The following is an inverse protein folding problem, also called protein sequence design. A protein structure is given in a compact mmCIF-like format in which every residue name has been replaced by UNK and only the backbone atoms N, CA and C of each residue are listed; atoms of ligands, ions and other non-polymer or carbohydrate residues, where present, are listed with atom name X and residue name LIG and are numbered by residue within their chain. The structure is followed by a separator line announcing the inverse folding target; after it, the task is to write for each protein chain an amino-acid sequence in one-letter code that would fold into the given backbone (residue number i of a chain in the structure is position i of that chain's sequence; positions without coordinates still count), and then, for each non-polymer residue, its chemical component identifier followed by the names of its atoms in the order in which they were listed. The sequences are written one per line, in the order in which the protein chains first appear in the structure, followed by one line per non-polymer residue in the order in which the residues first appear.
data_IF_786129986954
#
_entry.id   IF_786129986954
#
_cell.length_a   1.000
_cell.length_b   1.000
_cell.length_c   1.000
_cell.angle_alpha   90.00
_cell.angle_beta   90.00
_cell.angle_gamma   90.00
#
_symmetry.space_group_name_H-M   'P 1'
#
loop_
_entity.id
_entity.type
_entity.pdbx_description
1 polymer ?
#
# COMPACT_ATOMS: atom_id res chain seq x y z
N UNK A 1 -61.93 -14.56 12.80
CA UNK A 1 -61.80 -14.13 11.31
C UNK A 1 -60.73 -13.08 11.26
N UNK A 2 -60.11 -12.82 10.84
CA UNK A 2 -59.20 -11.70 10.49
C UNK A 2 -57.38 -12.30 10.73
N UNK A 3 -56.59 -11.85 10.01
CA UNK A 3 -56.49 -11.18 8.80
C UNK A 3 -55.14 -11.81 8.48
N UNK A 4 -54.51 -12.51 7.25
CA UNK A 4 -53.24 -13.00 6.48
C UNK A 4 -53.26 -11.69 6.08
N UNK A 5 -52.43 -10.61 6.09
CA UNK A 5 -51.92 -10.14 4.61
C UNK A 5 -50.35 -10.96 4.29
N UNK A 6 -50.77 -11.01 3.06
CA UNK A 6 -49.32 -11.49 2.19
C UNK A 6 -49.18 -10.07 2.03
N UNK A 7 -47.31 -9.89 2.29
CA UNK A 7 -46.61 -9.10 1.55
C UNK A 7 -45.61 -9.46 0.06
N UNK A 8 -46.24 -9.32 -0.97
CA UNK A 8 -46.15 -9.50 -2.10
C UNK A 8 -44.50 -8.83 -2.18
N UNK A 9 -43.34 -9.30 -2.26
CA UNK A 9 -42.40 -8.90 -2.70
C UNK A 9 -41.91 -8.67 -4.54
N UNK A 10 -42.25 -7.38 -4.59
CA UNK A 10 -41.91 -6.88 -5.96
C UNK A 10 -40.31 -7.07 -5.89
N UNK A 11 -39.55 -7.52 -6.74
CA UNK A 11 -38.29 -7.57 -6.52
C UNK A 11 -38.36 -6.16 -8.07
N UNK A 12 -37.73 -5.10 -7.30
CA UNK A 12 -37.07 -4.02 -8.28
C UNK A 12 -35.63 -4.71 -8.22
N UNK A 13 -35.48 -4.42 -9.80
CA UNK A 13 -34.13 -4.55 -9.89
C UNK A 13 -33.44 -3.24 -10.45
N UNK A 14 -32.71 -3.04 -9.31
CA UNK A 14 -31.64 -2.10 -9.51
C UNK A 14 -30.66 -2.33 -10.43
N UNK A 15 -31.38 -2.34 -11.53
CA UNK A 15 -29.95 -2.19 -12.60
C UNK A 15 -29.28 -1.01 -12.95
N UNK A 16 -28.35 -0.70 -11.63
CA UNK A 16 -27.32 0.86 -11.97
C UNK A 16 -26.03 -0.20 -12.08
N UNK A 17 -25.01 0.09 -12.87
CA UNK A 17 -23.87 -0.68 -13.52
C UNK A 17 -23.04 -1.16 -12.98
N UNK A 18 -23.14 -2.84 -12.56
CA UNK A 18 -21.99 -3.50 -12.50
C UNK A 18 -20.87 -3.29 -13.46
N UNK A 19 -20.01 -2.48 -13.37
CA UNK A 19 -18.62 -2.35 -14.24
C UNK A 19 -18.33 -3.81 -14.29
N UNK A 20 -17.97 -4.02 -15.50
CA UNK A 20 -17.86 -5.41 -15.83
C UNK A 20 -16.14 -5.62 -14.94
N UNK A 21 -16.20 -6.25 -14.18
CA UNK A 21 -14.97 -6.88 -13.51
C UNK A 21 -13.54 -6.92 -14.44
N UNK A 22 -12.91 -6.13 -14.30
CA UNK A 22 -11.90 -6.05 -14.48
C UNK A 22 -11.17 -6.99 -14.27
N UNK A 23 -10.53 -8.61 -15.10
CA UNK A 23 -10.45 -9.73 -14.37
C UNK A 23 -8.79 -10.04 -14.40
N UNK A 24 -8.28 -9.04 -13.35
CA UNK A 24 -6.87 -8.51 -12.92
C UNK A 24 -6.83 -9.61 -11.77
N UNK A 25 -7.37 -10.12 -11.18
CA UNK A 25 -6.85 -10.60 -10.01
C UNK A 25 -5.64 -12.33 -10.88
N UNK A 26 -4.60 -12.68 -10.17
CA UNK A 26 -3.94 -13.26 -10.79
C UNK A 26 -4.10 -14.68 -9.75
N UNK A 27 -3.49 -14.00 -8.47
CA UNK A 27 -3.82 -15.18 -7.60
C UNK A 27 -4.79 -14.89 -6.12
N UNK A 28 -5.24 -15.82 -5.34
CA UNK A 28 -4.99 -15.61 -4.31
C UNK A 28 -4.43 -16.17 -2.78
N UNK A 29 -3.37 -15.83 -2.13
CA UNK A 29 -2.19 -15.94 -1.55
C UNK A 29 -2.97 -16.36 0.53
N UNK A 30 -3.10 -17.92 0.23
CA UNK A 30 -3.07 -18.43 1.50
C UNK A 30 -2.65 -19.24 2.67
N UNK A 31 -1.78 -19.15 3.43
CA UNK A 31 -1.67 -19.96 4.08
C UNK A 31 -1.14 -20.85 4.21
N UNK A 32 -0.57 -22.55 3.73
CA UNK A 32 -0.99 -23.77 3.82
C UNK A 32 -1.43 -24.72 5.21
N UNK A 33 -1.08 -23.93 6.48
CA UNK A 33 -1.98 -24.00 8.19
C UNK A 33 -2.47 -23.06 8.19
N UNK A 34 -3.84 -22.38 7.37
CA UNK A 34 -4.83 -21.92 7.55
C UNK A 34 -5.74 -21.86 8.57
N UNK A 35 -5.62 -22.74 9.71
CA UNK A 35 -6.32 -23.37 10.59
C UNK A 35 -5.70 -22.42 11.84
N UNK A 36 -4.92 -22.03 12.20
CA UNK A 36 -3.59 -21.55 12.97
C UNK A 36 -3.49 -19.82 12.85
N UNK A 37 -3.61 -19.35 12.12
CA UNK A 37 -3.33 -17.76 12.06
C UNK A 37 -4.40 -17.06 11.26
N UNK A 38 -4.68 -15.92 12.01
CA UNK A 38 -5.56 -14.62 12.26
C UNK A 38 -5.18 -13.36 11.44
N UNK A 39 -5.65 -12.73 11.02
CA UNK A 39 -6.06 -11.47 10.62
C UNK A 39 -4.22 -11.69 9.46
N UNK A 40 -4.38 -12.61 9.23
CA UNK A 40 -3.23 -12.95 7.34
C UNK A 40 -3.92 -11.52 6.36
N UNK A 41 -2.38 -11.21 6.00
CA UNK A 41 -2.83 -9.74 4.80
C UNK A 41 -2.83 -8.75 5.68
N UNK A 42 -2.55 -8.37 6.89
CA UNK A 42 -2.16 -7.23 7.93
C UNK A 42 -0.96 -6.74 7.30
N UNK A 43 -0.17 -6.99 6.90
CA UNK A 43 1.20 -6.73 6.47
C UNK A 43 1.76 -7.07 5.68
N UNK A 44 2.64 -6.83 4.01
CA UNK A 44 2.55 -7.40 2.89
C UNK A 44 3.72 -6.43 2.63
N UNK A 45 4.61 -7.07 2.07
CA UNK A 45 5.96 -6.26 0.94
C UNK A 45 6.03 -7.33 0.08
N UNK A 46 6.80 -7.12 -1.09
CA UNK A 46 7.12 -7.92 -2.24
C UNK A 46 8.68 -6.91 -3.02
N UNK A 47 9.21 -8.05 -3.12
CA UNK A 47 10.75 -8.00 -3.59
C UNK A 47 10.97 -8.74 -4.96
N UNK A 48 11.53 -8.42 -5.99
CA UNK A 48 11.75 -9.59 -7.02
C UNK A 48 10.69 -10.53 -6.85
N UNK A 49 9.59 -10.38 -7.13
CA UNK A 49 8.61 -11.59 -7.43
C UNK A 49 8.26 -12.61 -6.18
N UNK A 50 9.47 -12.11 -4.82
CA UNK A 50 9.12 -13.03 -3.38
C UNK A 50 7.70 -11.72 -2.84
N UNK A 51 6.64 -12.36 -2.15
CA UNK A 51 6.12 -11.57 -1.47
C UNK A 51 6.12 -12.22 0.35
N UNK A 52 6.26 -11.22 1.05
CA UNK A 52 6.39 -11.61 2.66
C UNK A 52 4.56 -11.43 2.57
N UNK A 53 4.48 -11.95 3.32
CA UNK A 53 2.82 -11.56 3.83
C UNK A 53 2.83 -12.05 5.48
N UNK A 54 2.81 -11.10 6.40
CA UNK A 54 2.20 -11.05 7.79
C UNK A 54 1.01 -11.31 8.13
N UNK A 55 0.38 -12.30 9.29
CA UNK A 55 -0.41 -12.38 9.94
C UNK A 55 -0.28 -11.77 11.44
N UNK A 56 -1.30 -10.88 11.81
CA UNK A 56 -0.97 -10.24 13.11
C UNK A 56 -1.02 -11.20 14.24
N UNK A 57 -2.04 -12.13 14.23
CA UNK A 57 -2.42 -13.37 15.24
C UNK A 57 -3.17 -12.56 16.61
N UNK A 58 -3.44 -14.00 17.31
CA UNK A 58 -4.82 -13.32 17.85
C UNK A 58 -4.51 -13.63 19.45
N UNK A 59 -4.58 -12.64 20.41
CA UNK A 59 -3.98 -12.84 21.77
C UNK A 59 -4.84 -12.90 22.77
N UNK A 60 -6.39 -11.98 22.53
CA UNK A 60 -6.87 -11.88 23.48
C UNK A 60 -8.28 -12.83 23.77
N UNK A 61 -7.87 -14.45 23.34
CA UNK A 61 -8.66 -15.15 23.41
C UNK A 61 -8.12 -16.43 24.18
N UNK A 62 -8.76 -17.19 24.70
CA UNK A 62 -8.94 -18.34 25.59
C UNK A 62 -6.74 -19.03 25.70
N UNK A 63 -6.73 -19.12 23.98
CA UNK A 63 -5.41 -19.88 23.87
C UNK A 63 -4.98 -18.40 22.49
N UNK A 64 -4.09 -17.97 22.97
CA UNK A 64 -3.62 -16.96 22.53
C UNK A 64 -3.00 -17.93 20.71
N UNK A 65 -3.03 -17.18 19.66
CA UNK A 65 -2.57 -17.10 19.08
C UNK A 65 -1.54 -16.39 17.99
N UNK A 66 -0.16 -17.06 17.82
CA UNK A 66 0.89 -16.04 17.93
C UNK A 66 0.73 -15.32 16.15
N UNK A 67 1.50 -14.27 16.07
CA UNK A 67 1.27 -13.47 14.77
C UNK A 67 2.73 -14.18 14.28
N UNK A 68 2.44 -14.54 12.63
CA UNK A 68 3.55 -15.26 12.04
C UNK A 68 3.43 -14.70 10.36
N UNK A 69 4.33 -15.53 9.76
CA UNK A 69 5.08 -14.56 8.43
C UNK A 69 5.21 -15.46 7.63
N UNK A 70 4.74 -15.19 6.23
CA UNK A 70 4.49 -16.08 4.95
C UNK A 70 5.57 -15.98 3.81
N UNK A 71 6.65 -16.58 3.20
CA UNK A 71 6.81 -16.58 1.75
C UNK A 71 6.37 -17.05 0.82
N UNK A 72 5.75 -16.10 -0.38
CA UNK A 72 4.96 -16.83 -1.73
C UNK A 72 5.84 -16.22 -2.90
N UNK A 73 5.96 -16.85 -3.84
CA UNK A 73 5.93 -16.83 -5.20
C UNK A 73 5.05 -16.51 -6.11
N UNK A 74 5.54 -14.85 -6.39
CA UNK A 74 4.59 -14.02 -6.97
C UNK A 74 4.04 -14.78 -8.21
N UNK A 75 4.89 -15.24 -8.77
CA UNK A 75 4.53 -15.62 -10.16
C UNK A 75 3.42 -17.22 -10.45
N UNK A 76 3.70 -17.57 -9.31
CA UNK A 76 2.78 -18.85 -9.15
C UNK A 76 1.43 -19.06 -8.11
N UNK A 77 1.98 -17.89 -7.29
CA UNK A 77 0.68 -17.75 -5.84
C UNK A 77 1.13 -18.78 -4.90
N UNK A 78 2.09 -19.62 -5.07
CA UNK A 78 2.76 -20.71 -3.78
C UNK A 78 3.47 -19.89 -3.07
N UNK A 79 3.15 -20.79 -1.62
CA UNK A 79 3.55 -20.46 -0.46
C UNK A 79 5.27 -20.98 -0.46
N UNK A 80 5.97 -20.40 -0.93
CA UNK A 80 7.24 -20.89 -0.76
C UNK A 80 7.62 -21.69 1.17
N UNK A 81 7.56 -21.15 2.16
CA UNK A 81 7.46 -21.43 3.51
C UNK A 81 6.93 -20.40 4.32
N UNK A 82 7.03 -21.32 5.90
CA UNK A 82 6.27 -19.99 6.86
C UNK A 82 7.98 -19.76 7.80
N UNK A 83 8.23 -18.45 7.65
CA UNK A 83 8.78 -18.04 8.47
C UNK A 83 9.59 -18.22 10.05
N UNK A 84 10.29 -19.37 10.31
CA UNK A 84 10.39 -19.82 11.51
C UNK A 84 10.24 -18.94 12.94
N UNK A 85 9.20 -17.91 13.35
CA UNK A 85 9.55 -16.85 14.50
C UNK A 85 9.85 -17.68 15.92
N UNK A 86 10.93 -17.66 16.71
CA UNK A 86 11.31 -18.00 17.41
C UNK A 86 10.41 -17.33 18.88
N UNK A 87 9.19 -18.67 19.40
CA UNK A 87 8.67 -17.40 20.24
C UNK A 87 9.64 -17.42 21.79
N UNK A 88 9.40 -16.09 21.98
CA UNK A 88 10.07 -15.32 23.24
C UNK A 88 8.76 -15.06 23.87
N UNK A 89 8.99 -15.67 25.48
CA UNK A 89 7.71 -15.04 26.55
C UNK A 89 6.52 -15.76 25.95
N UNK A 90 6.44 -16.85 25.09
CA UNK A 90 5.18 -17.26 24.98
C UNK A 90 4.34 -17.11 23.64
N UNK A 91 3.40 -17.53 23.59
CA UNK A 91 2.48 -17.47 22.47
C UNK A 91 1.83 -16.30 22.00
N UNK A 92 1.62 -15.40 22.91
CA UNK A 92 1.31 -14.18 22.80
C UNK A 92 2.03 -12.83 22.10
N UNK A 93 2.71 -13.36 21.24
CA UNK A 93 3.57 -12.44 20.06
C UNK A 93 3.03 -12.47 18.87
N UNK A 94 2.61 -11.38 18.62
CA UNK A 94 2.07 -10.84 17.13
C UNK A 94 3.16 -10.07 16.25
N UNK A 95 2.38 -9.93 15.30
CA UNK A 95 3.44 -9.41 14.02
C UNK A 95 2.53 -8.01 14.17
N UNK A 96 3.96 -7.20 13.90
CA UNK A 96 3.62 -5.44 13.88
C UNK A 96 3.86 -4.82 12.61
N UNK A 97 5.18 -5.38 11.64
CA UNK A 97 5.46 -5.47 10.38
C UNK A 97 6.08 -6.50 9.58
N UNK A 98 6.43 -6.33 8.32
CA UNK A 98 6.91 -7.55 7.66
C UNK A 98 7.50 -6.26 6.52
N UNK A 99 9.17 -6.85 6.09
CA UNK A 99 9.62 -6.71 4.96
C UNK A 99 10.58 -7.23 4.91
N UNK A 100 10.53 -7.52 3.05
CA UNK A 100 11.55 -8.00 2.35
C UNK A 100 12.68 -7.02 1.41
N UNK A 101 13.77 -7.87 1.33
CA UNK A 101 14.12 -7.16 0.43
C UNK A 101 15.55 -8.21 -0.43
N UNK A 102 16.44 -7.73 -0.93
CA UNK A 102 17.76 -8.70 -1.89
C UNK A 102 18.00 -10.19 -1.42
N UNK A 103 18.45 -10.22 -0.12
CA UNK A 103 18.55 -11.43 0.64
C UNK A 103 18.54 -11.00 1.95
N UNK A 104 17.26 -10.08 2.34
CA UNK A 104 16.86 -10.73 3.92
C UNK A 104 15.49 -10.28 3.96
N UNK A 105 14.99 -10.54 5.25
CA UNK A 105 13.43 -10.44 5.33
C UNK A 105 13.72 -9.98 6.68
N UNK A 106 12.88 -8.98 7.19
CA UNK A 106 12.18 -8.35 8.21
C UNK A 106 10.98 -8.84 8.81
N UNK A 107 10.51 -9.43 10.52
CA UNK A 107 9.66 -9.44 10.50
C UNK A 107 9.49 -9.04 12.03
N UNK A 108 8.52 -7.49 12.21
CA UNK A 108 8.78 -7.38 13.85
C UNK A 108 7.69 -7.85 14.46
N UNK A 109 7.79 -7.60 15.77
CA UNK A 109 6.84 -8.68 16.87
C UNK A 109 7.16 -7.83 17.83
N UNK A 110 5.55 -8.00 18.98
CA UNK A 110 5.55 -7.62 20.26
C UNK A 110 5.22 -8.26 20.93
N UNK A 111 5.31 -8.96 21.76
CA UNK A 111 4.41 -10.07 23.02
C UNK A 111 3.13 -8.91 23.36
N UNK A 112 2.19 -9.52 24.16
CA UNK A 112 1.03 -8.48 24.67
C UNK A 112 0.91 -8.91 26.06
N UNK A 113 1.28 -9.77 26.39
CA UNK A 113 0.81 -10.00 27.98
C UNK A 113 1.98 -9.22 29.22
N UNK A 114 0.86 -8.16 30.22
CA UNK A 114 1.30 -7.23 30.69
C UNK A 114 2.45 -7.88 31.63
N UNK A 115 3.20 -8.37 31.27
CA UNK A 115 4.47 -9.22 32.49
C UNK A 115 6.06 -8.17 32.23
N UNK A 116 6.66 -7.24 32.26
CA UNK A 116 7.90 -6.00 32.34
C UNK A 116 8.95 -7.01 30.86
N UNK A 117 8.51 -7.61 30.41
CA UNK A 117 9.40 -8.36 28.70
C UNK A 117 8.54 -7.95 27.16
N UNK A 118 8.16 -6.69 27.50
CA UNK A 118 7.49 -6.22 26.01
C UNK A 118 8.82 -5.63 25.11
N UNK A 119 10.08 -6.73 24.67
CA UNK A 119 10.68 -6.14 23.82
C UNK A 119 10.30 -6.07 22.66
N UNK A 120 9.51 -4.72 21.97
CA UNK A 120 9.34 -4.94 20.33
C UNK A 120 11.06 -5.44 19.72
N UNK A 121 10.79 -6.31 18.79
CA UNK A 121 11.91 -6.70 17.92
C UNK A 121 11.84 -7.14 16.42
N UNK A 122 12.34 -6.82 15.71
CA UNK A 122 12.75 -7.24 14.49
C UNK A 122 13.44 -8.89 14.46
N UNK A 123 13.20 -9.96 13.72
CA UNK A 123 13.56 -11.27 13.26
C UNK A 123 14.12 -10.71 11.78
N UNK A 124 15.44 -10.91 11.84
CA UNK A 124 16.40 -10.66 10.50
C UNK A 124 16.54 -12.30 9.75
N UNK A 125 16.11 -12.12 8.87
CA UNK A 125 16.23 -13.67 7.87
C UNK A 125 17.13 -13.35 7.06
N UNK A 126 18.43 -14.32 6.58
CA UNK A 126 18.91 -14.17 5.35
C UNK A 126 17.71 -15.42 4.12
N UNK A 127 17.31 -14.30 2.92
CA UNK A 127 16.26 -14.92 2.21
C UNK A 127 17.27 -15.37 0.83
N UNK A 128 18.62 -15.30 0.65
CA UNK A 128 19.33 -15.59 0.21
C UNK A 128 18.58 -16.93 -1.20
N UNK A 129 17.96 -18.03 -0.29
CA UNK A 129 17.03 -18.80 -0.94
C UNK A 129 16.04 -18.97 -0.07
N UNK A 130 14.92 -17.96 -0.71
CA UNK A 130 13.99 -17.47 -0.14
C UNK A 130 12.92 -19.25 0.49
N UNK A 131 13.04 -20.00 -0.46
CA UNK A 131 12.46 -21.32 0.47
C UNK A 131 12.99 -22.15 1.67
N UNK A 132 14.22 -21.39 1.61
CA UNK A 132 14.82 -22.39 2.74
C UNK A 132 15.47 -21.14 3.72
N UNK A 133 14.74 -20.12 4.24
CA UNK A 133 15.22 -19.01 5.18
C UNK A 133 15.75 -19.36 6.38
N UNK A 134 17.11 -18.35 6.49
CA UNK A 134 17.89 -19.13 7.84
C UNK A 134 17.83 -17.89 8.69
N UNK A 135 17.38 -17.99 10.07
CA UNK A 135 17.08 -16.58 10.92
C UNK A 135 18.15 -16.62 11.30
N UNK A 136 18.89 -14.82 11.48
CA UNK A 136 20.19 -14.75 11.39
C UNK A 136 20.02 -14.51 13.17
N UNK A 137 19.05 -13.37 13.49
CA UNK A 137 19.40 -12.57 14.70
C UNK A 137 18.11 -12.56 14.87
N UNK A 138 17.89 -11.08 16.11
CA UNK A 138 16.61 -10.29 16.31
C UNK A 138 17.68 -9.01 16.75
N UNK A 139 16.81 -7.94 16.12
CA UNK A 139 17.28 -6.96 16.18
C UNK A 139 16.67 -6.24 17.45
N UNK A 140 17.15 -4.71 18.01
CA UNK A 140 16.57 -3.56 18.98
C UNK A 140 17.61 -2.56 18.95
N UNK A 141 16.83 -1.39 18.51
CA UNK A 141 17.76 -0.29 18.75
C UNK A 141 18.24 -0.20 20.24
N UNK A 142 19.77 0.96 20.23
CA UNK A 142 20.20 0.90 21.55
C UNK A 142 19.33 1.52 23.07
N UNK A 143 18.59 2.28 22.31
CA UNK A 143 17.89 2.84 23.27
C UNK A 143 15.92 2.22 23.39
N UNK A 144 15.73 1.29 22.93
CA UNK A 144 14.40 0.65 22.95
C UNK A 144 13.78 0.33 23.89
N UNK A 145 12.70 0.93 24.79
CA UNK A 145 11.85 0.43 25.81
C UNK A 145 10.98 -0.23 25.12
N UNK A 146 9.79 -0.88 26.08
CA UNK A 146 8.99 -1.86 25.44
C UNK A 146 7.54 -0.90 25.36
N UNK A 147 7.54 0.45 25.33
CA UNK A 147 6.47 1.06 24.38
C UNK A 147 6.57 1.75 23.35
N UNK A 148 7.83 1.33 23.08
CA UNK A 148 8.30 2.24 21.66
C UNK A 148 7.56 1.54 20.10
N UNK A 149 6.96 0.83 20.56
CA UNK A 149 6.63 -0.01 19.18
C UNK A 149 7.21 0.04 17.99
N UNK A 150 8.41 -0.31 18.04
CA UNK A 150 9.42 -1.05 17.37
C UNK A 150 9.28 -1.64 16.37
N UNK A 151 9.36 -1.08 15.25
CA UNK A 151 9.14 -2.36 13.79
C UNK A 151 7.36 -1.75 13.62
N UNK A 152 6.53 -0.86 13.89
CA UNK A 152 5.28 -0.77 13.64
C UNK A 152 5.51 -0.15 12.00
N UNK A 153 6.59 0.27 11.38
CA UNK A 153 6.71 0.40 9.97
C UNK A 153 8.25 -0.10 9.94
N UNK A 154 8.13 -0.91 8.82
CA UNK A 154 9.79 -1.76 8.29
C UNK A 154 9.22 -1.78 6.62
N UNK A 155 11.15 -1.12 5.93
CA UNK A 155 10.78 -0.88 4.62
C UNK A 155 12.60 -1.55 4.61
N UNK A 156 13.37 -2.17 3.37
CA UNK A 156 14.39 -2.51 3.14
C UNK A 156 14.74 -2.15 1.77
N UNK A 157 15.59 -1.46 1.53
CA UNK A 157 16.54 -1.60 0.12
C UNK A 157 18.09 -1.57 0.14
N UNK A 158 17.79 -2.64 -0.53
CA UNK A 158 19.53 -2.87 -0.47
C UNK A 158 20.07 -3.72 0.50
N UNK A 159 21.09 -3.01 1.45
CA UNK A 159 21.37 -3.25 2.70
C UNK A 159 21.01 -2.61 3.68
N UNK A 160 20.30 -1.51 3.96
CA UNK A 160 19.62 -0.68 4.54
C UNK A 160 18.07 -0.88 5.03
N UNK A 161 17.95 -0.90 6.69
CA UNK A 161 16.23 -0.49 6.85
C UNK A 161 16.18 0.25 7.48
N UNK A 162 15.45 0.93 7.32
CA UNK A 162 14.47 2.19 8.59
C UNK A 162 13.13 1.56 8.69
N UNK A 163 12.88 1.91 9.82
CA UNK A 163 12.30 0.92 11.29
C UNK A 163 11.82 1.95 11.84
N UNK A 164 10.37 2.53 11.50
CA UNK A 164 9.42 2.91 12.72
C UNK A 164 9.11 2.54 13.85
N UNK A 165 9.26 3.58 15.11
CA UNK A 165 9.22 3.36 16.25
C UNK A 165 8.30 4.35 16.89
N UNK A 166 6.69 5.00 16.94
CA UNK A 166 5.95 5.75 17.07
C UNK A 166 5.97 6.41 18.01
N UNK A 167 6.01 5.53 19.16
CA UNK A 167 6.62 6.03 20.33
C UNK A 167 7.31 6.20 21.28
N UNK A 168 8.41 5.49 20.72
CA UNK A 168 10.06 6.19 21.20
C UNK A 168 9.71 7.66 22.23
N UNK A 169 10.82 7.38 23.12
CA UNK A 169 11.21 8.61 23.92
C UNK A 169 12.61 9.29 23.43
N UNK A 170 12.20 10.79 22.64
CA UNK A 170 13.39 11.77 22.54
C UNK A 170 12.94 12.86 23.96
N UNK A 171 14.74 12.58 24.12
CA UNK A 171 14.46 13.15 25.62
C UNK A 171 13.30 13.07 27.07
N UNK A 172 12.44 12.21 26.87
CA UNK A 172 11.99 11.70 27.43
C UNK A 172 10.38 12.14 26.94
N UNK A 173 10.23 12.67 26.50
CA UNK A 173 9.12 12.92 25.40
C UNK A 173 8.12 11.94 24.51
N UNK A 174 7.41 10.69 24.14
CA UNK A 174 6.96 10.11 23.27
C UNK A 174 6.45 10.96 22.43
N UNK A 175 7.62 11.61 21.21
CA UNK A 175 7.28 12.08 19.91
C UNK A 175 7.42 11.03 18.92
N UNK A 176 7.91 10.00 19.01
CA UNK A 176 8.22 8.91 17.87
C UNK A 176 9.82 8.76 17.42
N UNK A 177 9.90 8.09 16.69
CA UNK A 177 11.72 8.02 16.07
C UNK A 177 11.70 6.96 14.78
N UNK A 178 12.72 7.30 14.01
CA UNK A 178 12.67 5.82 13.26
C UNK A 178 14.45 5.34 13.39
N UNK A 179 14.80 4.45 13.21
CA UNK A 179 16.08 4.04 13.24
C UNK A 179 16.08 2.93 11.85
N UNK A 180 17.46 3.69 11.26
CA UNK A 180 18.53 2.98 10.62
C UNK A 180 19.35 1.69 10.29
N UNK A 181 19.61 0.70 10.21
CA UNK A 181 20.16 -0.66 10.37
C UNK A 181 20.60 -0.87 8.94
N UNK A 182 22.08 -1.65 8.85
CA UNK A 182 22.73 -2.76 8.14
C UNK A 182 21.64 -3.85 8.25
N UNK A 183 21.06 -4.26 7.24
CA UNK A 183 20.66 -5.35 6.87
C UNK A 183 21.66 -6.66 6.86
N UNK A 184 23.01 -6.72 6.69
CA UNK A 184 23.90 -7.76 7.09
C UNK A 184 24.37 -7.94 7.81
N UNK A 185 24.49 -7.02 9.45
CA UNK A 185 25.01 -7.10 10.02
C UNK A 185 24.03 -7.10 11.20
N UNK A 186 22.94 -6.64 10.67
CA UNK A 186 21.69 -5.96 11.86
C UNK A 186 22.31 -4.76 12.83
N UNK A 187 23.37 -4.06 12.65
CA UNK A 187 23.83 -2.94 13.53
C UNK A 187 23.71 -1.69 13.49
N UNK A 188 22.50 -1.38 14.46
CA UNK A 188 21.90 0.12 14.59
C UNK A 188 23.33 1.44 13.78
N UNK A 189 22.72 1.83 12.69
CA UNK A 189 23.87 2.80 11.81
C UNK A 189 23.52 4.43 12.05
N UNK A 190 22.13 4.66 12.74
CA UNK A 190 21.73 5.61 12.97
C UNK A 190 20.29 5.91 13.54
N UNK A 191 19.45 7.13 13.97
CA UNK A 191 18.30 7.40 14.57
C UNK A 191 18.10 8.49 13.99
N UNK A 192 16.86 8.60 13.76
CA UNK A 192 16.06 9.42 12.82
C UNK A 192 14.90 10.09 13.94
N UNK A 193 14.98 11.53 14.04
CA UNK A 193 14.05 12.14 14.72
C UNK A 193 13.78 13.34 14.03
N UNK A 194 12.29 13.76 13.98
CA UNK A 194 11.16 15.27 13.53
C UNK A 194 11.98 16.00 14.33
N UNK A 195 12.68 17.68 14.10
CA UNK A 195 13.05 18.52 14.67
C UNK A 195 12.34 19.62 15.06
N UNK A 196 11.02 18.99 15.31
CA UNK A 196 10.12 19.76 16.17
C UNK A 196 9.32 18.70 16.61
N UNK A 197 9.56 17.80 16.73
CA UNK A 197 8.69 16.39 17.67
C UNK A 197 8.32 17.23 18.37
N UNK A 198 6.82 16.71 19.09
CA UNK A 198 6.14 17.11 20.27
C UNK A 198 5.27 15.69 20.57
N UNK A 199 4.95 15.86 21.76
CA UNK A 199 4.38 14.75 22.45
C UNK A 199 3.23 14.33 21.99
N UNK A 200 3.38 12.81 21.18
CA UNK A 200 2.17 12.37 20.78
C UNK A 200 2.25 12.13 19.49
N UNK A 201 3.16 13.14 18.58
CA UNK A 201 3.25 13.10 17.20
C UNK A 201 3.13 11.67 16.60
N UNK A 202 3.51 10.98 16.96
CA UNK A 202 3.85 9.47 16.57
C UNK A 202 4.81 9.68 15.24
N UNK A 203 5.83 10.37 15.10
CA UNK A 203 6.88 10.06 13.91
C UNK A 203 7.51 8.51 14.21
N UNK A 204 7.61 8.27 13.17
CA UNK A 204 7.62 6.92 12.68
C UNK A 204 6.39 5.82 12.57
N UNK A 205 5.32 6.84 12.41
CA UNK A 205 3.98 5.73 12.40
C UNK A 205 4.28 4.80 11.10
N UNK A 206 4.74 5.57 9.74
CA UNK A 206 4.70 4.91 7.84
C UNK A 206 6.13 5.30 7.97
N UNK A 207 6.81 4.30 7.33
CA UNK A 207 8.57 4.76 6.86
C UNK A 207 8.15 4.17 5.19
N UNK A 208 8.69 4.85 4.35
CA UNK A 208 9.35 4.46 2.58
C UNK A 208 10.21 4.92 2.52
N UNK A 209 11.47 3.81 1.87
CA UNK A 209 13.11 4.63 1.20
C UNK A 209 13.01 4.12 -0.27
N UNK A 210 13.35 5.21 -0.76
CA UNK A 210 13.81 5.24 -2.21
C UNK A 210 15.39 5.64 -2.43
N UNK A 211 16.65 4.98 -2.46
CA UNK A 211 17.83 5.48 -2.46
C UNK A 211 18.51 5.71 -1.22
N UNK A 212 18.40 6.89 -0.59
CA UNK A 212 18.63 7.57 0.14
C UNK A 212 17.85 8.75 0.96
N UNK A 213 16.70 9.03 0.10
CA UNK A 213 15.63 9.72 1.02
C UNK A 213 14.61 9.00 1.16
N UNK A 214 14.05 9.04 2.56
CA UNK A 214 12.91 8.45 3.41
C UNK A 214 11.73 9.01 4.03
N UNK A 215 10.76 9.14 3.34
CA UNK A 215 9.47 9.64 3.78
C UNK A 215 8.90 8.79 5.32
N UNK A 216 8.87 9.71 6.00
CA UNK A 216 8.20 8.74 7.28
C UNK A 216 7.21 10.14 7.70
N UNK A 217 5.80 9.01 8.35
CA UNK A 217 4.49 9.51 9.18
C UNK A 217 4.72 10.08 10.24
N UNK A 218 4.11 11.20 10.76
CA UNK A 218 3.33 11.69 11.91
C UNK A 218 2.22 12.08 11.99
N UNK A 219 1.00 10.59 11.89
CA UNK A 219 -0.34 11.16 12.06
C UNK A 219 -0.82 12.41 12.78
N UNK A 220 -0.57 12.15 14.01
CA UNK A 220 -1.11 13.38 15.46
C UNK A 220 0.20 14.35 15.76
N UNK A 221 0.84 14.76 14.43
CA UNK A 221 1.17 15.96 14.42
C UNK A 221 0.26 17.22 14.46
N UNK A 222 0.39 18.10 15.28
CA UNK A 222 -0.60 19.38 15.29
C UNK A 222 -0.11 20.86 14.69
N UNK A 223 0.67 21.15 14.31
CA UNK A 223 1.09 22.25 13.68
C UNK A 223 0.19 23.26 12.78
N UNK A 224 -0.71 22.07 11.25
CA UNK A 224 -1.15 22.27 11.29
C UNK A 224 -2.76 22.33 11.13
N UNK A 225 -3.40 21.43 12.06
CA UNK A 225 -4.71 21.17 13.01
C UNK A 225 -4.54 20.34 14.20
N UNK A 226 -5.11 20.25 15.03
CA UNK A 226 -5.50 19.17 15.73
C UNK A 226 -5.13 17.92 15.51
N UNK A 227 -4.18 16.71 15.71
CA UNK A 227 -4.07 15.41 14.96
C UNK A 227 -4.60 15.57 13.44
N UNK A 228 -3.64 17.07 12.34
CA UNK A 228 -3.79 17.22 11.54
C UNK A 228 -2.83 16.30 10.29
N UNK A 229 -1.89 15.84 10.98
CA UNK A 229 -0.70 14.97 10.83
C UNK A 229 0.31 15.83 9.80
N UNK A 230 1.65 14.98 9.81
CA UNK A 230 2.20 15.43 8.79
C UNK A 230 3.44 14.42 8.38
N UNK A 231 4.36 14.25 7.37
CA UNK A 231 5.39 13.68 6.75
C UNK A 231 6.73 14.09 6.59
N UNK A 232 7.48 13.61 6.59
CA UNK A 232 8.78 14.02 6.54
C UNK A 232 10.04 13.42 6.02
N UNK A 233 10.28 14.22 5.15
CA UNK A 233 11.41 13.64 4.06
C UNK A 233 13.21 14.01 4.68
N UNK A 234 14.06 12.98 4.72
CA UNK A 234 15.42 12.68 5.21
C UNK A 234 16.03 12.34 4.09
N UNK A 235 17.31 12.85 4.18
CA UNK A 235 18.67 12.11 3.65
C UNK A 235 19.35 11.54 4.71
N UNK A 236 19.53 10.34 4.21
CA UNK A 236 20.17 9.41 4.72
C UNK A 236 21.67 8.67 4.25
N UNK A 237 21.86 9.74 3.05
CA UNK A 237 23.08 9.41 2.52
C UNK A 237 24.50 9.00 3.72
N UNK A 238 24.48 9.83 4.16
CA UNK A 238 25.22 9.71 5.74
C UNK A 238 23.87 9.19 6.72
N UNK A 239 24.23 7.61 7.60
CA UNK A 239 23.34 6.64 8.02
C UNK A 239 23.41 7.63 9.24
N UNK A 240 24.63 7.71 9.62
CA UNK A 240 25.44 8.21 11.39
C UNK A 240 24.23 9.75 11.29
N UNK A 241 24.46 10.11 10.29
CA UNK A 241 24.25 11.94 10.33
C UNK A 241 22.74 12.21 9.75
N UNK A 242 21.47 11.85 9.64
CA UNK A 242 20.53 11.81 8.99
C UNK A 242 20.37 13.62 8.83
N UNK A 243 19.53 13.93 7.51
CA UNK A 243 18.96 15.74 7.79
C UNK A 243 18.00 15.49 7.28
N UNK A 244 17.11 16.38 8.30
CA UNK A 244 15.88 16.53 7.73
C UNK A 244 15.60 17.55 6.46
N UNK A 245 15.11 17.52 5.09
CA UNK A 245 14.87 17.91 4.33
C UNK A 245 14.08 19.06 3.73
N UNK A 246 12.19 18.19 4.52
CA UNK A 246 11.62 19.45 4.80
C UNK A 246 10.60 18.51 5.50
N UNK A 247 9.06 19.05 6.10
CA UNK A 247 8.00 18.85 6.32
C UNK A 247 7.26 18.69 5.59
N UNK A 248 6.18 18.25 4.96
CA UNK A 248 4.70 18.08 4.33
C UNK A 248 3.98 17.95 5.34
N UNK A 249 3.12 18.75 4.84
CA UNK A 249 1.32 19.08 5.48
C UNK A 249 0.60 19.28 4.96
N UNK A 250 -0.58 18.75 4.86
CA UNK A 250 -1.93 19.08 3.56
C UNK A 250 -2.22 20.83 3.79
N UNK A 251 -2.50 21.39 2.98
CA UNK A 251 -2.90 22.68 2.71
C UNK A 251 -3.99 22.65 3.66
N UNK A 252 -4.24 23.83 4.41
CA UNK A 252 -5.47 23.91 4.80
C UNK A 252 -5.79 21.99 5.40
N UNK A 253 -5.19 21.66 6.06
CA UNK A 253 -5.02 20.18 6.86
C UNK A 253 -6.10 20.48 8.06
N UNK A 254 -7.87 19.77 8.38
CA UNK A 254 -8.48 19.55 9.26
C UNK A 254 -8.37 19.02 10.34
N UNK A 255 -9.18 18.81 11.29
CA UNK A 255 -8.42 18.53 12.57
C UNK A 255 -9.18 16.78 12.28
N UNK A 256 -8.06 15.69 12.72
CA UNK A 256 -8.08 14.34 12.90
C UNK A 256 -8.45 13.46 11.55
N UNK A 257 -7.69 14.57 10.13
CA UNK A 257 -7.96 13.79 9.00
C UNK A 257 -6.75 12.72 8.94
N UNK A 258 -5.74 12.89 10.00
CA UNK A 258 -4.42 11.57 10.05
C UNK A 258 -3.27 11.83 8.32
N UNK A 259 -3.15 12.75 8.13
CA UNK A 259 -2.21 13.04 7.09
C UNK A 259 -0.96 12.40 7.68
N UNK A 260 0.26 11.81 6.75
CA UNK A 260 0.85 10.92 7.30
C UNK A 260 0.47 9.28 8.11
N UNK A 261 -0.39 9.05 7.80
CA UNK A 261 -1.43 7.63 8.19
C UNK A 261 -0.31 6.81 7.39
N UNK A 262 -0.04 6.62 6.05
CA UNK A 262 0.27 5.79 5.09
C UNK A 262 1.43 6.82 4.09
N UNK A 263 2.29 6.38 4.06
CA UNK A 263 3.31 7.13 3.53
C UNK A 263 3.99 6.52 1.56
N UNK A 264 3.95 6.78 0.71
CA UNK A 264 5.07 6.40 -0.50
C UNK A 264 6.29 7.43 -1.14
N UNK A 265 6.88 6.49 -1.39
CA UNK A 265 8.07 7.26 -2.36
C UNK A 265 8.80 6.46 -3.64
N UNK A 266 8.31 7.31 -4.59
CA UNK A 266 9.36 6.69 -5.97
C UNK A 266 10.23 7.63 -6.90
N UNK A 267 11.14 7.94 -6.49
CA UNK A 267 11.96 8.82 -8.10
C UNK A 267 11.78 10.15 -7.42
N UNK A 268 11.02 10.86 -8.05
CA UNK A 268 10.88 12.38 -7.62
C UNK A 268 9.33 12.57 -7.51
N UNK A 269 8.35 11.61 -6.87
CA UNK A 269 7.37 11.58 -6.60
C UNK A 269 6.94 10.91 -4.75
N UNK A 270 6.51 11.86 -4.35
CA UNK A 270 6.36 11.36 -2.84
C UNK A 270 4.59 10.92 -2.52
N UNK A 271 4.00 10.16 -1.98
CA UNK A 271 2.64 10.21 -1.86
C UNK A 271 2.49 10.14 -0.16
N UNK A 272 0.91 10.81 -0.08
CA UNK A 272 0.57 10.69 1.68
C UNK A 272 -1.25 10.46 1.70
N UNK A 273 -0.91 9.65 2.74
CA UNK A 273 -2.18 9.30 3.25
C UNK A 273 -2.67 9.79 4.03
N UNK A 274 -4.32 10.11 4.09
CA UNK A 274 -4.71 11.42 4.83
C UNK A 274 -6.52 10.72 5.10
N UNK A 275 -6.32 9.31 5.58
CA UNK A 275 -7.57 8.27 5.67
C UNK A 275 -8.56 8.89 6.49
N UNK A 276 -9.37 9.97 7.17
CA UNK A 276 -9.99 10.31 7.43
C UNK A 276 -10.07 11.91 6.91
N UNK A 277 -10.15 12.45 6.14
CA UNK A 277 -10.00 13.67 4.94
C UNK A 277 -11.44 13.95 4.59
N UNK A 278 -12.32 15.06 4.97
CA UNK A 278 -14.00 14.95 4.36
C UNK A 278 -13.81 15.68 3.41
N UNK A 279 -13.15 16.03 2.77
CA UNK A 279 -13.58 16.67 1.55
C UNK A 279 -14.49 16.45 0.10
N UNK A 280 -14.66 15.04 0.54
CA UNK A 280 -15.99 14.62 -0.61
C UNK A 280 -16.98 13.75 0.11
N UNK A 281 -16.65 13.72 1.90
CA UNK A 281 -17.28 13.08 2.71
C UNK A 281 -17.07 12.67 3.80
N UNK A 282 -17.76 12.33 4.83
CA UNK A 282 -17.57 11.90 6.41
C UNK A 282 -16.17 10.65 6.10
N UNK A 283 -14.97 11.18 7.23
CA UNK A 283 -13.97 10.15 6.66
C UNK A 283 -13.84 9.38 5.19
N UNK A 284 -14.36 10.27 4.43
CA UNK A 284 -14.09 9.75 2.68
C UNK A 284 -12.25 9.35 2.53
N UNK A 285 -11.27 9.65 2.75
CA UNK A 285 -10.11 9.56 3.00
C UNK A 285 -9.66 10.54 1.51
N UNK A 286 -7.95 10.86 1.54
CA UNK A 286 -7.81 11.32 0.49
C UNK A 286 -6.05 10.96 0.51
N UNK A 287 -5.29 11.22 -0.88
CA UNK A 287 -4.37 11.13 -0.92
C UNK A 287 -3.14 12.56 -1.31
N UNK A 288 -2.11 12.49 -0.55
CA UNK A 288 -1.78 13.55 -1.60
C UNK A 288 0.01 13.36 -2.29
N UNK A 289 -0.27 13.93 -3.29
CA UNK A 289 1.00 13.97 -4.61
C UNK A 289 1.93 15.01 -4.55
N UNK A 290 3.11 14.53 -3.96
CA UNK A 290 4.24 15.98 -4.31
C UNK A 290 5.10 15.50 -5.23
N UNK A 291 5.63 16.71 -5.67
CA UNK A 291 7.01 16.30 -6.53
C UNK A 291 7.40 16.87 -5.44
N UNK A 292 9.01 16.13 -5.27
CA UNK A 292 9.83 16.03 -4.72
C UNK A 292 11.10 15.83 -5.30
N UNK A 293 11.50 16.47 -6.95
CA UNK A 293 12.59 16.80 -7.75
C UNK A 293 13.76 17.67 -6.73
N UNK A 294 12.90 18.42 -6.04
CA UNK A 294 13.87 18.95 -5.52
C UNK A 294 13.71 18.81 -3.51
N UNK A 295 13.88 17.39 -3.16
CA UNK A 295 13.37 17.30 -1.96
C UNK A 295 13.19 18.16 -0.72
N UNK A 296 14.29 18.75 -0.76
CA UNK A 296 14.35 20.19 0.51
C UNK A 296 13.62 21.66 0.24
N UNK A 297 12.69 21.31 -0.63
CA UNK A 297 11.08 22.15 -1.04
C UNK A 297 10.57 21.69 -2.03
N UNK A 298 9.45 20.48 -1.66
CA UNK A 298 8.37 19.36 -1.93
C UNK A 298 7.67 20.33 -2.33
N UNK A 299 6.51 19.96 -3.67
CA UNK A 299 5.92 20.77 -4.36
C UNK A 299 4.30 19.86 -3.72
N UNK A 300 3.75 20.37 -3.37
CA UNK A 300 1.68 19.17 -3.59
C UNK A 300 1.20 19.97 -5.10
N UNK A 301 1.66 18.84 -5.75
CA UNK A 301 0.99 18.46 -7.26
C UNK A 301 -0.61 18.65 -7.50
N UNK A 302 -0.92 17.60 -6.51
CA UNK A 302 -2.52 16.95 -6.21
C UNK A 302 -2.97 16.53 -4.89
N UNK A 303 -4.13 16.63 -4.43
CA UNK A 303 -5.15 15.61 -4.01
C UNK A 303 -5.91 15.03 -4.71
N UNK A 304 -5.90 13.49 -4.28
CA UNK A 304 -6.51 12.91 -4.87
C UNK A 304 -7.19 12.08 -3.63
N UNK A 305 -8.36 11.54 -4.51
CA UNK A 305 -9.74 10.31 -4.60
C UNK A 305 -10.10 9.79 -4.75
N UNK A 306 -10.35 8.32 -4.51
CA UNK A 306 -10.86 7.89 -5.18
C UNK A 306 -12.84 8.25 -6.29
N UNK A 307 -12.58 7.75 -7.67
CA UNK A 307 -13.31 8.41 -8.62
C UNK A 307 -14.93 7.54 -8.18
N UNK A 308 -15.18 6.87 -7.42
CA UNK A 308 -16.18 6.79 -6.70
C UNK A 308 -16.72 6.75 -4.97
N UNK A 309 -15.74 7.54 -4.53
CA UNK A 309 -15.36 7.68 -3.01
C UNK A 309 -16.20 8.02 -2.44
N UNK A 310 -16.99 7.43 -1.22
CA UNK A 310 -18.17 7.61 -0.66
C UNK A 310 -17.71 7.90 1.04
N UNK A 311 -18.65 8.58 2.08
CA UNK A 311 -18.22 8.68 2.90
C UNK A 311 -17.70 7.42 4.28
N UNK A 312 -17.01 7.39 5.07
CA UNK A 312 -16.36 6.23 5.50
C UNK A 312 -15.52 4.97 4.83
N UNK A 313 -15.43 5.40 3.39
CA UNK A 313 -14.40 4.26 2.60
C UNK A 313 -13.24 4.25 3.38
N UNK A 314 -12.29 5.09 4.12
CA UNK A 314 -10.89 5.21 4.62
C UNK A 314 -9.84 5.09 3.34
N UNK A 315 -10.54 6.00 2.14
CA UNK A 315 -9.47 6.21 1.04
C UNK A 315 -8.29 6.67 1.38
N UNK A 316 -6.98 6.08 1.18
CA UNK A 316 -5.64 6.28 1.55
C UNK A 316 -4.87 5.39 2.75
N UNK A 317 -5.79 4.13 3.23
CA UNK A 317 -5.48 3.49 4.16
C UNK A 317 -4.07 2.91 4.05
N UNK A 318 -3.91 2.57 3.06
CA UNK A 318 -2.72 2.11 2.14
C UNK A 318 -2.46 2.98 1.12
N UNK A 319 -1.11 2.93 1.10
CA UNK A 319 -0.65 3.50 -0.26
C UNK A 319 1.06 2.72 -0.60
N UNK A 320 1.09 2.40 -1.49
CA UNK A 320 2.54 1.99 -2.53
C UNK A 320 2.23 2.68 -4.20
N UNK A 321 3.69 2.55 -4.27
CA UNK A 321 4.21 3.13 -5.45
C UNK A 321 5.19 2.54 -6.07
N UNK A 322 5.93 2.55 -7.22
CA UNK A 322 6.51 2.52 -7.91
C UNK A 322 6.43 3.28 -9.47
N UNK A 323 7.29 4.44 -9.46
CA UNK A 323 7.75 4.93 -10.53
C UNK A 323 6.39 5.95 -10.82
N UNK A 324 5.88 5.13 -12.34
CA UNK A 324 4.35 6.14 -12.60
C UNK A 324 3.45 5.45 -11.99
N UNK A 325 3.34 4.69 -11.15
CA UNK A 325 1.86 3.86 -10.97
C UNK A 325 1.82 3.89 -9.14
N UNK A 326 0.51 3.95 -8.93
CA UNK A 326 0.31 4.34 -7.38
C UNK A 326 -1.27 3.72 -7.09
N UNK A 327 -1.09 2.63 -6.29
CA UNK A 327 -1.71 1.89 -5.34
C UNK A 327 -2.38 2.37 -4.22
N UNK A 328 -3.85 2.72 -3.68
CA UNK A 328 -4.42 3.16 -3.03
C UNK A 328 -5.35 1.88 -2.47
N UNK A 329 -5.51 1.89 -1.25
CA UNK A 329 -6.35 1.15 -0.43
C UNK A 329 -7.72 1.55 0.21
N UNK A 330 -8.27 1.56 0.19
CA UNK A 330 -9.99 2.02 0.92
C UNK A 330 -10.95 0.70 1.63
N UNK A 331 -10.16 0.45 2.67
CA UNK A 331 -10.54 -0.71 3.71
C UNK A 331 -11.81 -1.05 3.68
N UNK A 332 -12.78 0.43 3.58
CA UNK A 332 -14.23 0.28 4.41
C UNK A 332 -15.22 0.73 3.38
N UNK A 333 -14.39 0.48 2.15
CA UNK A 333 -15.70 0.84 0.66
C UNK A 333 -16.27 -0.32 0.68
N UNK A 334 -18.11 0.26 0.49
CA UNK A 334 -19.04 -0.84 1.09
C UNK A 334 -20.00 -0.57 -0.14
N UNK A 335 -19.43 -0.35 -1.54
CA UNK A 335 -19.72 -0.29 -3.35
C UNK A 335 -20.75 -1.80 -3.16
N UNK A 336 -19.52 -2.34 -2.72
CA UNK A 336 -20.15 -4.13 -3.12
C UNK A 336 -21.00 -4.92 -2.38
N UNK A 337 -20.11 -4.97 -0.77
CA UNK A 337 -20.85 -5.24 -0.05
C UNK A 337 -19.93 -4.36 1.56
N UNK A 338 -21.08 -4.10 2.76
CA UNK A 338 -20.79 -3.31 3.93
C UNK A 338 -19.22 -3.51 4.26
N UNK A 339 -18.50 -2.23 4.29
CA UNK A 339 -16.52 -2.96 4.48
C UNK A 339 -15.78 -4.03 4.00
N UNK A 340 -16.53 -3.86 2.63
CA UNK A 340 -15.77 -5.14 1.66
C UNK A 340 -14.39 -4.85 1.35
N UNK A 341 -14.58 -3.25 1.45
CA UNK A 341 -13.01 -2.73 0.59
C UNK A 341 -12.73 -2.94 -0.83
N UNK A 342 -11.74 -2.27 -1.30
CA UNK A 342 -11.16 -2.05 -2.45
C UNK A 342 -9.99 -1.28 -2.59
N UNK A 343 -9.11 -1.67 -3.64
CA UNK A 343 -8.24 -0.55 -3.89
C UNK A 343 -8.38 -0.09 -5.39
N UNK A 344 -7.90 1.10 -5.06
CA UNK A 344 -7.27 1.53 -6.51
C UNK A 344 -6.09 2.18 -7.25
N UNK A 345 -5.98 2.04 -8.52
CA UNK A 345 -5.12 1.85 -9.26
C UNK A 345 -4.48 3.17 -10.08
N UNK A 346 -3.29 3.96 -10.10
CA UNK A 346 -3.59 5.59 -10.66
C UNK A 346 -2.31 5.80 -11.59
N UNK A 347 -2.52 6.01 -12.52
CA UNK A 347 -1.37 6.41 -13.50
C UNK A 347 -0.85 8.32 -12.75
N UNK A 348 0.20 7.80 -12.61
CA UNK A 348 0.53 9.30 -11.97
C UNK A 348 2.12 9.73 -13.26
N UNK A 349 1.96 9.27 -14.40
CA UNK A 349 2.78 9.63 -15.22
C UNK A 349 3.14 11.20 -15.67
N UNK A 350 2.25 11.89 -15.36
CA UNK A 350 1.48 12.86 -14.72
C UNK A 350 1.24 13.40 -13.35
N UNK A 351 1.93 13.78 -12.86
CA UNK A 351 1.42 13.58 -10.90
C UNK A 351 0.21 14.94 -10.58
N UNK A 352 0.30 15.66 -11.74
CA UNK A 352 -0.52 16.66 -11.52
C UNK A 352 -1.95 16.62 -12.38
N UNK A 353 -1.68 15.25 -13.66
CA UNK A 353 -3.43 15.08 -13.81
C UNK A 353 -3.54 13.21 -13.82
N UNK A 354 -3.35 12.76 -12.34
CA UNK A 354 -3.16 11.41 -12.94
C UNK A 354 -4.80 10.72 -13.03
N UNK A 355 -4.75 9.93 -13.50
CA UNK A 355 -5.47 9.22 -13.83
C UNK A 355 -6.01 7.68 -13.33
N UNK A 356 -7.61 7.82 -12.64
CA UNK A 356 -7.90 6.44 -12.30
C UNK A 356 -8.01 5.21 -13.34
N UNK A 357 -6.85 4.36 -13.19
CA UNK A 357 -6.94 3.01 -14.10
C UNK A 357 -7.77 1.89 -13.90
N UNK A 358 -8.14 1.63 -12.28
CA UNK A 358 -8.52 0.30 -12.19
C UNK A 358 -9.01 0.79 -10.53
N UNK A 359 -10.28 -0.21 -10.89
CA UNK A 359 -10.67 -0.44 -9.28
C UNK A 359 -10.34 -2.13 -8.78
N UNK A 360 -9.81 -2.58 -8.04
CA UNK A 360 -9.61 -3.99 -7.24
C UNK A 360 -10.23 -4.23 -6.42
N UNK A 361 -10.90 -5.54 -6.47
CA UNK A 361 -11.83 -6.02 -5.51
C UNK A 361 -11.42 -7.87 -5.73
N UNK A 362 -11.57 -8.27 -4.46
CA UNK A 362 -11.31 -10.06 -4.67
C UNK A 362 -12.55 -10.82 -5.64
N UNK A 363 -11.83 -11.99 -6.20
CA UNK A 363 -13.13 -12.83 -6.60
C UNK A 363 -13.80 -13.47 -5.44
N UNK A 364 -13.51 -13.28 -4.40
CA UNK A 364 -14.47 -13.92 -3.07
C UNK A 364 -14.79 -12.93 -2.16
N UNK A 365 -14.83 -11.65 -2.66
CA UNK A 365 -15.16 -10.72 -2.04
C UNK A 365 -16.28 -10.62 -1.13
N UNK A 366 -15.99 -10.61 0.23
CA UNK A 366 -16.97 -10.95 1.52
C UNK A 366 -17.48 -9.41 2.30
N UNK A 367 -18.56 -8.89 3.26
CA UNK A 367 -19.21 -8.40 4.01
C UNK A 367 -17.53 -7.93 4.90
N UNK A 368 -17.14 -6.87 5.35
CA UNK A 368 -16.38 -6.44 6.31
C UNK A 368 -15.14 -7.56 6.24
N UNK A 369 -14.82 -7.95 4.61
CA UNK A 369 -13.58 -8.39 4.82
C UNK A 369 -12.49 -7.69 4.73
N UNK A 370 -12.31 -6.35 4.79
CA UNK A 370 -11.43 -5.02 4.67
C UNK A 370 -10.03 -5.43 3.73
N UNK A 371 -10.87 -5.48 2.36
CA UNK A 371 -9.77 -5.30 1.11
C UNK A 371 -9.14 -4.21 1.10
N UNK A 372 -7.75 -4.23 0.43
CA UNK A 372 -7.18 -2.61 0.67
C UNK A 372 -6.50 -2.16 1.99
N UNK A 373 -6.60 -3.35 2.95
CA UNK A 373 -5.87 -3.52 4.01
C UNK A 373 -4.20 -2.82 4.51
N UNK A 374 -3.74 -3.30 3.19
CA UNK A 374 -2.18 -3.34 3.32
C UNK A 374 -1.94 -3.35 1.49
N UNK A 375 -1.01 -2.94 1.62
CA UNK A 375 -0.63 -2.54 -0.60
C UNK A 375 0.86 -2.55 -0.45
N UNK A 376 1.00 -3.38 -1.65
CA UNK A 376 2.54 -3.32 -2.01
C UNK A 376 2.48 -3.73 -3.78
N UNK A 377 3.59 -2.67 -4.19
CA UNK A 377 3.56 -2.53 -5.95
C UNK A 377 4.95 -2.62 -6.00
N UNK A 378 5.42 -4.02 -7.33
CA UNK A 378 6.77 -4.08 -7.96
C UNK A 378 6.53 -4.61 -9.27
N UNK A 379 7.12 -4.40 -10.41
CA UNK A 379 7.18 -4.62 -11.24
C UNK A 379 5.76 -5.00 -11.89
N UNK A 380 4.73 -3.84 -12.00
CA UNK A 380 3.80 -4.18 -12.30
C UNK A 380 2.57 -5.25 -11.48
N UNK A 381 2.73 -6.06 -10.54
CA UNK A 381 2.52 -6.67 -9.45
C UNK A 381 2.23 -5.89 -8.46
N UNK A 382 0.62 -5.92 -8.25
CA UNK A 382 0.27 -5.26 -6.80
C UNK A 382 0.26 -6.54 -5.97
N UNK A 383 0.27 -6.57 -4.40
CA UNK A 383 -0.21 -7.43 -3.47
C UNK A 383 -1.26 -6.38 -2.71
N UNK A 384 -1.99 -6.80 -2.44
CA UNK A 384 -2.86 -5.97 -1.60
C UNK A 384 -3.87 -7.19 -0.74
N UNK A 385 -3.69 -7.08 0.71
CA UNK A 385 -4.16 -7.32 1.86
C UNK A 385 -5.53 -7.38 2.27
N UNK A 386 -6.70 -8.50 2.43
CA UNK A 386 -7.54 -8.48 3.33
C UNK A 386 -7.48 -8.84 3.94
N UNK A 387 -7.38 -8.18 5.75
CA UNK A 387 -7.18 -8.94 7.16
C UNK A 387 -7.90 -9.42 7.85
N UNK A 388 -9.16 -9.21 7.10
CA UNK A 388 -10.62 -9.88 8.11
C UNK A 388 -11.52 -10.46 7.10
N UNK A 389 -10.25 -11.03 5.67
CA UNK A 389 -11.09 -11.90 4.96
C UNK A 389 -11.95 -13.22 5.13
N UNK A 390 -12.90 -13.75 5.09
CA UNK A 390 -13.50 -14.91 5.76
C UNK A 390 -12.86 -16.02 4.75
N UNK A 391 -11.42 -15.99 4.53
CA UNK A 391 -10.66 -16.81 3.55
C UNK A 391 -9.82 -17.70 4.20
N UNK A 392 -9.44 -19.04 4.28
CA UNK A 392 -10.63 -20.08 4.12
C UNK A 392 -11.73 -19.86 5.36
N UNK A 393 -11.70 -19.59 6.65
CA UNK A 393 -12.46 -19.16 7.38
C UNK A 393 -12.59 -17.71 8.00
N UNK A 394 -13.44 -17.92 9.46
CA UNK A 394 -13.99 -16.73 9.40
C UNK A 394 -13.26 -15.69 9.79
N UNK A 395 -12.75 -14.55 9.31
CA UNK A 395 -11.75 -13.21 9.79
C UNK A 395 -10.23 -13.67 9.66
N UNK A 396 -9.58 -15.56 8.83
CA UNK A 396 -8.69 -15.47 8.86
C UNK A 396 -7.78 -14.36 8.34
N UNK A 397 -8.25 -13.94 6.92
CA UNK A 397 -7.42 -12.57 6.00
C UNK A 397 -6.88 -13.74 4.77
N UNK A 398 -6.71 -12.91 3.77
CA UNK A 398 -5.95 -13.14 2.56
C UNK A 398 -5.25 -12.15 2.11
N UNK A 399 -4.28 -12.60 1.10
CA UNK A 399 -4.02 -11.70 0.44
C UNK A 399 -4.30 -12.17 -1.08
N UNK A 400 -3.89 -10.79 -1.84
CA UNK A 400 -4.11 -10.98 -3.29
C UNK A 400 -3.25 -10.78 -4.42
N UNK A 401 -2.96 -10.97 -5.52
CA UNK A 401 -1.81 -10.23 -6.14
C UNK A 401 -2.59 -9.88 -7.69
N UNK A 402 -2.53 -9.00 -7.90
CA UNK A 402 -3.22 -8.29 -9.09
C UNK A 402 -2.18 -7.68 -10.11
N UNK A 403 -2.20 -7.87 -11.52
CA UNK A 403 -1.78 -7.14 -12.65
C UNK A 403 -2.28 -5.64 -12.47
N UNK A 404 -1.22 -5.10 -11.85
CA UNK A 404 -0.96 -3.73 -12.20
C UNK A 404 -0.32 -3.17 -13.02
N UNK A 405 -0.23 -3.63 -14.56
CA UNK A 405 0.49 -2.99 -15.45
C UNK A 405 -0.42 -1.78 -15.64
N UNK A 406 -0.05 -0.78 -16.28
CA UNK A 406 -0.78 0.47 -16.74
C UNK A 406 -1.09 0.08 -18.19
N UNK A 407 -2.46 0.38 -18.33
CA UNK A 407 -2.68 0.46 -19.95
C UNK A 407 -1.44 1.50 -20.49
N UNK A 408 -0.81 0.94 -20.67
CA UNK A 408 0.26 2.20 -22.02
C UNK A 408 -0.59 2.93 -22.24
N UNK A 409 0.26 4.15 -23.09
CA UNK A 409 -0.37 5.16 -23.94
C UNK A 409 -1.29 4.28 -24.92
N UNK A 410 -2.19 4.54 -25.04
CA UNK A 410 -3.24 4.46 -25.65
C UNK A 410 -2.26 3.87 -27.15
N UNK A 411 -2.30 2.37 -27.00
CA UNK A 411 -1.45 1.93 -28.58
C UNK A 411 -2.24 2.53 -30.00
N UNK A 412 -2.70 4.04 -30.18
CA UNK A 412 -3.01 4.49 -31.07
C UNK A 412 -3.20 3.76 -32.43
N UNK A 413 -1.78 3.25 -32.82
CA UNK A 413 -1.97 2.78 -34.21
C UNK A 413 -2.70 1.03 -34.25
N UNK A 414 -2.92 0.79 -32.90
CA UNK A 414 -3.92 -0.37 -33.07
C UNK A 414 -5.05 -0.16 -32.81
N UNK A 415 -5.96 -0.52 -33.85
CA UNK A 415 -7.13 0.47 -34.03
C UNK A 415 -8.48 -0.74 -33.68
N UNK A 416 -7.67 -2.04 -33.78
CA UNK A 416 -9.04 -3.28 -33.92
C UNK A 416 -8.66 -3.83 -32.46
N UNK A 417 -7.83 -2.76 -31.67
CA UNK A 417 -7.51 -3.80 -30.07
C UNK A 417 -7.30 -5.22 -30.04
N UNK A 418 -6.67 -5.68 -31.34
CA UNK A 418 -5.94 -7.10 -31.02
C UNK A 418 -4.53 -7.40 -30.05
N UNK A 419 -3.57 -5.95 -29.83
CA UNK A 419 -2.59 -6.35 -29.13
C UNK A 419 -1.83 -6.42 -30.00
N UNK A 420 -1.77 -6.30 -31.34
CA UNK A 420 -0.83 -6.12 -32.23
C UNK A 420 -0.39 -5.02 -33.23
N UNK A 421 0.33 -4.35 -33.41
CA UNK A 421 0.36 -2.98 -34.87
C UNK A 421 0.52 -3.89 -35.86
N UNK A 422 -0.38 -4.27 -36.69
CA UNK A 422 0.02 -5.01 -38.08
C UNK A 422 -0.71 -4.10 -39.24
N UNK A 423 -0.76 -4.74 -40.12
CA UNK A 423 -1.80 -4.11 -41.49
C UNK A 423 -3.04 -4.07 -41.19
N UNK A 424 -3.61 -4.82 -40.11
CA UNK A 424 -5.10 -5.15 -40.16
C UNK A 424 -5.36 -3.66 -39.71
N UNK A 425 -4.80 -3.16 -38.57
CA UNK A 425 -4.87 -1.72 -38.24
C UNK A 425 -4.86 -0.63 -38.82
N UNK A 426 -3.94 -0.73 -39.95
CA UNK A 426 -4.45 0.15 -40.81
C UNK A 426 -5.98 0.45 -41.66
N UNK A 427 -6.48 -1.42 -42.08
CA UNK A 427 -7.42 -1.06 -42.03
C UNK A 427 -8.98 -0.83 -40.84
N UNK A 428 -8.72 -1.31 -40.14
CA UNK A 428 -9.38 -0.51 -38.77
C UNK A 428 -9.55 0.73 -38.85
N UNK A 429 -8.22 1.30 -38.87
CA UNK A 429 -8.60 3.10 -39.22
C UNK A 429 -8.82 3.95 -40.08
N UNK A 430 -8.82 2.93 -41.14
CA UNK A 430 -9.63 3.38 -42.79
C UNK A 430 -11.31 3.20 -42.45
N UNK A 431 -11.50 2.16 -41.44
CA UNK A 431 -13.25 1.92 -41.04
C UNK A 431 -13.41 2.68 -40.40
N UNK A 432 -13.06 3.27 -39.16
CA UNK A 432 -12.73 4.80 -37.90
C UNK A 432 -12.75 5.68 -38.35
N UNK A 433 -11.76 6.08 -39.28
CA UNK A 433 -12.17 7.29 -40.25
C UNK A 433 -13.14 7.90 -41.52
N UNK A 434 -13.42 6.88 -41.86
CA UNK A 434 -14.52 6.69 -42.92
C UNK A 434 -16.08 6.59 -41.92
N UNK A 435 -16.42 6.06 -40.42
CA UNK A 435 -17.69 6.01 -39.79
C UNK A 435 -17.08 7.60 -39.23
N UNK A 436 -16.12 8.27 -38.96
CA UNK A 436 -16.29 9.59 -38.07
C UNK A 436 -16.07 9.08 -36.53
N UNK A 437 -15.93 7.94 -36.27
CA UNK A 437 -15.44 6.93 -34.85
C UNK A 437 -14.12 7.77 -34.06
N UNK A 438 -13.99 7.83 -33.07
CA UNK A 438 -12.78 8.32 -32.35
C UNK A 438 -11.54 8.14 -32.12
N UNK A 439 -11.84 6.62 -32.67
CA UNK A 439 -10.17 5.99 -32.65
C UNK A 439 -9.87 6.22 -33.91
N UNK A 440 -10.26 6.52 -34.80
CA UNK A 440 -9.41 7.31 -36.16
C UNK A 440 -8.18 8.80 -35.38
N UNK A 441 -8.81 9.33 -34.37
CA UNK A 441 -7.66 10.72 -33.82
C UNK A 441 -6.48 9.81 -33.25
N UNK A 442 -5.99 10.27 -33.88
CA UNK A 442 -4.36 9.62 -33.65
C UNK A 442 -3.08 10.49 -33.19
N UNK A 443 -3.68 11.59 -33.13
CA UNK A 443 -2.89 13.15 -32.73
C UNK A 443 -3.55 13.42 -30.73
N UNK A 444 -4.78 13.14 -30.61
CA UNK A 444 -5.75 13.75 -29.62
C UNK A 444 -6.12 15.07 -29.76
N UNK A 445 -6.52 15.52 -30.95
CA UNK A 445 -6.95 16.91 -31.12
C UNK A 445 -8.36 16.52 -31.06
N UNK A 446 -9.12 15.57 -30.85
CA UNK A 446 -10.44 15.40 -31.25
C UNK A 446 -11.23 15.38 -32.47
N UNK A 447 -10.43 15.35 -33.39
CA UNK A 447 -11.10 15.66 -34.94
C UNK A 447 -10.37 14.86 -35.54
N UNK A 448 -11.05 13.35 -36.28
CA UNK A 448 -10.47 12.77 -37.25
C UNK A 448 -10.37 13.64 -38.61
N UNK A 449 -9.24 14.00 -38.99
CA UNK A 449 -8.87 14.79 -40.12
C UNK A 449 -7.47 14.27 -40.99
N UNK A 450 -7.09 14.29 -42.21
CA UNK A 450 -5.80 14.34 -42.63
C UNK A 450 -4.92 14.43 -42.34
N UNK A 451 -4.77 15.32 -40.93
CA UNK A 451 -3.50 14.95 -39.67
C UNK A 451 -3.27 14.03 -39.15
N UNK A 452 -4.31 12.86 -38.98
CA UNK A 452 -4.41 12.20 -38.40
C UNK A 452 -3.77 10.94 -38.88
N UNK A 453 -3.75 10.82 -40.42
CA UNK A 453 -3.14 9.35 -41.11
C UNK A 453 -1.98 9.95 -40.77
N UNK A 454 -1.12 11.15 -40.75
CA UNK A 454 0.51 11.60 -40.64
C UNK A 454 0.70 11.00 -39.00
N UNK A 455 -0.42 11.25 -38.11
CA UNK A 455 0.11 10.85 -36.93
C UNK A 455 0.16 8.97 -36.71
N UNK A 456 -0.73 8.76 -37.24
CA UNK A 456 -1.01 7.11 -37.22
C UNK A 456 0.32 6.19 -37.82
N UNK A 457 0.46 7.10 -38.71
CA UNK A 457 1.98 6.96 -39.29
C UNK A 457 3.13 6.58 -38.48
N UNK A 458 3.41 7.79 -38.07
CA UNK A 458 4.28 8.17 -37.14
C UNK A 458 4.02 6.65 -35.66
N UNK A 459 2.86 6.85 -35.30
CA UNK A 459 2.83 5.63 -34.07
C UNK A 459 2.94 4.41 -34.35
N UNK A 460 2.58 3.89 -35.49
CA UNK A 460 2.85 2.62 -36.23
C UNK A 460 4.10 2.07 -36.69
N UNK A 461 5.39 3.27 -36.98
CA UNK A 461 6.61 3.08 -36.69
C UNK A 461 7.16 2.76 -35.83
N UNK A 462 6.49 3.93 -34.88
CA UNK A 462 7.02 3.78 -33.21
C UNK A 462 6.80 2.54 -32.49
N UNK A 463 5.72 1.88 -33.04
CA UNK A 463 5.04 0.86 -31.96
C UNK A 463 4.29 1.25 -31.01
N UNK A 464 3.75 -0.28 -30.46
CA UNK A 464 3.31 0.13 -28.87
C UNK A 464 4.75 -0.32 -28.10
#
# INVERSE_FOLDING_TARGET
MNYRAGIVFTAMALAGSAATQPVNEIFSLLPADSAADQQFGEEVDLYNGIVIVGAKGLPNIAVPVPGSAYLFDASTGMELVKLPLPLINGPDQYLLGVAIGPSRAMVATRNWANTAVYNPRIWLFDTTDPANPVFMQHIQPSDATVADEFGEAIDIEGSIAVVGAPFNRVAGVPTGAAYIFDTTTGTELGKIIASDGESVDQFGWSVDLDGSIVLIGARWEDDSAPNGGAAYLFDISDPANPIELAKLVPPMGDQNDYFGYEVAISGNTAAVGAIFDDDIGFDSGAVYVYDISTPSSPVLVKKLFAGDGDPTDDFGWSVAMEGATLLVGSRTDDDIFPGAGSAYLFDITDPANPIEVAKFVPSDTGANDTFGWSAELENDVAIIGASLADSPLLNAGAAYIFDATLPGPPCLPDVNHDGMVTAADFSAWIAAFNAGAPECDQNGDGNCTAADFSAWIANFNAGC
#
